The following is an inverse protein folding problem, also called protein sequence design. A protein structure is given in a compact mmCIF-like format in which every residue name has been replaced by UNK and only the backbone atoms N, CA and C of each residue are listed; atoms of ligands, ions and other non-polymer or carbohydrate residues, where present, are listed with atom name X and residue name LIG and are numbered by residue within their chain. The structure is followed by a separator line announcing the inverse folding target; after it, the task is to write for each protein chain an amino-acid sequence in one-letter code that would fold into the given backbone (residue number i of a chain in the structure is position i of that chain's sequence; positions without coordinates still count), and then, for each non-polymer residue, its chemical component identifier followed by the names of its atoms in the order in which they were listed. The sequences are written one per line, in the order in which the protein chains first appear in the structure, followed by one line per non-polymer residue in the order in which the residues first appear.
data_IF_683554821712
#
_entry.id   IF_683554821712
#
_cell.length_a   1.000
_cell.length_b   1.000
_cell.length_c   1.000
_cell.angle_alpha   90.00
_cell.angle_beta   90.00
_cell.angle_gamma   90.00
#
_symmetry.space_group_name_H-M   'P 1'
#
loop_
_entity.id
_entity.type
_entity.pdbx_description
1 polymer ?
#
# COMPACT_ATOMS: atom_id res chain seq x y z
N UNK A 1 3.22 -30.93 56.70
CA UNK A 1 3.09 -30.06 56.71
C UNK A 1 3.70 -29.64 55.36
N UNK A 2 3.05 -29.35 54.65
CA UNK A 2 3.81 -28.53 53.09
C UNK A 2 4.13 -27.13 53.28
N UNK A 3 5.47 -26.74 53.27
CA UNK A 3 5.56 -25.39 53.54
C UNK A 3 5.79 -24.72 52.63
N UNK A 4 4.50 -23.79 52.14
CA UNK A 4 4.58 -23.41 50.83
C UNK A 4 4.57 -21.89 51.28
N UNK A 5 5.64 -21.13 51.83
CA UNK A 5 6.10 -19.86 52.21
C UNK A 5 7.39 -19.53 51.90
N UNK A 6 8.11 -19.57 50.42
CA UNK A 6 8.96 -18.89 49.60
C UNK A 6 8.33 -17.84 49.56
N UNK A 7 7.74 -17.12 49.85
CA UNK A 7 8.02 -15.65 49.58
C UNK A 7 8.95 -14.82 48.44
N UNK A 8 8.57 -14.96 47.54
CA UNK A 8 9.53 -14.56 46.27
C UNK A 8 9.68 -12.63 47.08
N UNK A 9 10.85 -12.68 47.64
CA UNK A 9 11.40 -11.38 47.83
C UNK A 9 12.09 -10.95 46.52
N UNK A 10 10.70 -10.27 45.73
CA UNK A 10 10.96 -9.32 44.42
C UNK A 10 12.60 -8.42 45.15
N UNK A 11 13.65 -8.41 44.99
CA UNK A 11 14.59 -7.40 44.79
C UNK A 11 14.55 -6.62 44.08
N UNK A 12 14.89 -5.34 44.20
CA UNK A 12 15.31 -4.10 42.91
C UNK A 12 15.89 -4.71 41.72
N UNK A 13 16.55 -6.00 41.33
CA UNK A 13 17.46 -6.41 40.46
C UNK A 13 16.06 -7.20 39.46
N UNK A 14 15.50 -8.10 40.07
CA UNK A 14 14.24 -8.39 39.76
C UNK A 14 12.91 -7.39 38.62
N UNK A 15 12.89 -6.13 39.62
CA UNK A 15 12.02 -5.20 38.92
C UNK A 15 13.06 -4.80 37.93
N UNK A 16 14.23 -4.39 37.44
CA UNK A 16 15.24 -4.02 36.29
C UNK A 16 15.40 -5.45 35.30
N UNK A 17 15.52 -6.63 35.54
CA UNK A 17 15.03 -7.35 34.64
C UNK A 17 13.77 -7.58 33.87
N UNK A 18 12.70 -7.31 34.99
CA UNK A 18 11.12 -7.42 34.11
C UNK A 18 11.21 -6.14 32.94
N UNK A 19 11.89 -5.20 33.47
CA UNK A 19 11.56 -3.85 32.64
C UNK A 19 11.99 -3.76 31.46
N UNK A 20 13.39 -4.47 31.37
CA UNK A 20 14.66 -5.14 30.22
C UNK A 20 13.85 -5.77 29.28
N UNK A 21 12.85 -7.01 30.02
CA UNK A 21 12.09 -7.87 29.55
C UNK A 21 11.14 -7.26 28.71
N UNK A 22 9.95 -6.14 29.55
CA UNK A 22 9.26 -5.84 28.86
C UNK A 22 9.64 -4.60 27.72
N UNK A 23 10.80 -4.02 27.41
CA UNK A 23 11.17 -3.13 26.59
C UNK A 23 11.57 -3.90 25.71
N UNK A 24 12.05 -5.23 25.27
CA UNK A 24 12.29 -5.79 24.41
C UNK A 24 10.87 -6.35 23.73
N UNK A 25 10.10 -7.08 24.70
CA UNK A 25 9.00 -7.50 24.07
C UNK A 25 8.08 -6.40 23.29
N UNK A 26 7.76 -5.27 23.98
CA UNK A 26 7.37 -4.17 22.99
C UNK A 26 8.07 -3.53 21.69
N UNK A 27 9.28 -3.69 21.41
CA UNK A 27 10.36 -3.47 20.53
C UNK A 27 10.34 -4.54 19.46
N UNK A 28 10.23 -5.48 19.84
CA UNK A 28 9.65 -6.75 19.13
C UNK A 28 8.23 -6.42 17.98
N UNK A 29 7.02 -6.24 19.71
CA UNK A 29 5.54 -6.01 19.20
C UNK A 29 5.70 -4.70 17.88
N UNK A 30 6.45 -4.01 18.47
CA UNK A 30 6.79 -2.89 17.24
C UNK A 30 6.94 -3.15 15.86
N UNK A 31 8.27 -3.97 15.74
CA UNK A 31 8.39 -4.44 14.22
C UNK A 31 7.97 -5.36 13.72
N UNK A 32 7.17 -5.88 14.73
CA UNK A 32 5.90 -7.22 14.15
C UNK A 32 4.96 -6.28 13.64
N UNK A 33 4.31 -5.45 14.05
CA UNK A 33 2.99 -4.90 13.85
C UNK A 33 3.57 -3.93 12.26
N UNK A 34 4.59 -3.69 12.38
CA UNK A 34 5.43 -2.57 11.09
C UNK A 34 5.30 -3.90 9.79
N UNK A 35 5.90 -5.10 10.23
CA UNK A 35 5.67 -5.60 9.08
C UNK A 35 4.26 -6.49 8.48
N UNK A 36 3.61 -6.22 9.62
CA UNK A 36 1.99 -6.69 9.22
C UNK A 36 1.22 -5.46 8.21
N UNK A 37 1.47 -4.47 9.03
CA UNK A 37 1.02 -3.40 8.18
C UNK A 37 1.73 -3.17 6.60
N UNK A 38 2.57 -3.60 6.58
CA UNK A 38 3.53 -3.48 5.64
C UNK A 38 2.96 -4.94 4.32
N UNK A 39 2.52 -5.86 5.08
CA UNK A 39 1.87 -6.99 4.29
C UNK A 39 0.27 -6.47 3.70
N UNK A 40 -0.13 -6.21 4.71
CA UNK A 40 -1.72 -5.85 4.56
C UNK A 40 -1.62 -4.96 3.53
N UNK A 41 -0.74 -3.45 3.29
CA UNK A 41 -0.58 -2.82 2.30
C UNK A 41 -0.42 -3.38 0.76
N UNK A 42 0.41 -4.36 0.71
CA UNK A 42 0.87 -5.04 -0.42
C UNK A 42 0.07 -5.68 -1.11
N UNK A 43 -1.01 -6.96 -0.34
CA UNK A 43 -2.17 -7.30 -0.36
C UNK A 43 -2.97 -6.39 -1.16
N UNK A 44 -3.42 -5.22 -0.35
CA UNK A 44 -4.24 -4.15 -1.01
C UNK A 44 -3.93 -3.38 -2.35
N UNK A 45 -3.06 -3.08 -2.41
CA UNK A 45 -2.62 -2.70 -3.53
C UNK A 45 -2.47 -3.87 -5.06
N UNK A 46 -2.33 -4.66 -4.82
CA UNK A 46 -2.01 -6.13 -5.38
C UNK A 46 -3.48 -6.38 -6.35
N UNK A 47 -4.47 -6.53 -4.98
CA UNK A 47 -6.00 -6.57 -5.08
C UNK A 47 -7.04 -5.12 -5.92
N UNK A 48 -6.20 -4.21 -5.92
CA UNK A 48 -6.60 -3.17 -6.24
C UNK A 48 -6.52 -2.67 -7.59
N UNK A 49 -4.79 -3.50 -8.11
CA UNK A 49 -4.27 -3.90 -9.28
C UNK A 49 -5.55 -4.59 -10.11
N UNK A 50 -5.45 -5.75 -9.76
CA UNK A 50 -6.04 -6.29 -10.14
C UNK A 50 -7.52 -6.15 -10.93
N UNK A 51 -8.09 -5.55 -9.67
CA UNK A 51 -9.35 -4.95 -10.28
C UNK A 51 -9.20 -3.63 -11.31
N UNK A 52 -8.35 -3.14 -11.44
CA UNK A 52 -8.00 -2.29 -12.32
C UNK A 52 -7.76 -3.03 -13.18
N UNK A 53 -7.20 -3.86 -13.57
CA UNK A 53 -6.74 -4.58 -14.76
C UNK A 53 -8.33 -5.50 -15.52
N UNK A 54 -9.13 -5.83 -14.45
CA UNK A 54 -10.10 -6.07 -14.79
C UNK A 54 -11.19 -5.33 -15.23
N UNK A 55 -11.07 -4.26 -15.06
CA UNK A 55 -11.75 -2.95 -15.48
C UNK A 55 -11.95 -2.60 -16.34
N UNK A 56 -10.32 -2.20 -16.98
CA UNK A 56 -9.97 -1.96 -18.12
C UNK A 56 -10.16 -2.81 -19.53
N UNK A 57 -10.13 -4.29 -19.01
CA UNK A 57 -10.20 -5.54 -20.03
C UNK A 57 -11.73 -5.43 -20.47
N UNK A 58 -13.09 -4.98 -18.70
CA UNK A 58 -14.02 -5.21 -19.33
C UNK A 58 -14.59 -3.98 -20.01
N UNK A 59 -14.25 -2.64 -19.90
CA UNK A 59 -13.91 -1.79 -20.27
C UNK A 59 -14.22 -1.50 -21.99
N UNK A 60 -13.07 -2.05 -22.35
CA UNK A 60 -12.68 -2.43 -23.74
C UNK A 60 -13.29 -3.68 -24.69
N UNK A 61 -14.14 -5.14 -23.70
CA UNK A 61 -15.24 -5.48 -24.05
C UNK A 61 -16.66 -5.01 -24.65
N UNK A 62 -16.81 -4.35 -23.52
CA UNK A 62 -18.26 -3.03 -23.48
C UNK A 62 -18.51 -2.44 -24.25
N UNK A 63 -17.56 -1.34 -24.18
CA UNK A 63 -17.39 -0.27 -25.62
C UNK A 63 -17.51 -0.49 -26.79
N UNK A 64 -19.48 -0.49 -27.03
CA UNK A 64 -19.63 -0.50 -28.31
C UNK A 64 -19.88 0.66 -28.79
N UNK A 65 -19.22 1.46 -28.34
CA UNK A 65 -18.64 2.99 -29.03
C UNK A 65 -17.27 3.23 -28.92
N UNK A 66 -16.12 3.00 -29.55
CA UNK A 66 -15.15 2.97 -29.96
C UNK A 66 -14.15 4.21 -29.29
N UNK A 67 -14.58 5.32 -28.72
CA UNK A 67 -14.23 6.30 -28.92
C UNK A 67 -12.73 6.45 -29.11
N UNK A 68 -12.48 7.46 -30.21
CA UNK A 68 -11.15 7.13 -30.30
C UNK A 68 -10.28 7.79 -29.60
N UNK A 69 -10.74 8.63 -28.53
CA UNK A 69 -10.04 9.84 -28.28
C UNK A 69 -10.47 8.91 -26.48
N UNK A 70 -11.04 8.22 -26.25
CA UNK A 70 -11.25 7.76 -24.93
C UNK A 70 -11.88 8.63 -23.70
N UNK A 71 -12.58 9.20 -24.33
CA UNK A 71 -13.02 10.55 -23.17
C UNK A 71 -13.51 9.74 -21.55
N UNK A 72 -14.16 8.64 -21.80
CA UNK A 72 -14.19 7.56 -20.31
C UNK A 72 -12.85 8.29 -19.35
N UNK A 73 -11.93 8.58 -19.78
CA UNK A 73 -10.37 8.70 -18.97
C UNK A 73 -10.71 10.51 -18.19
N UNK A 74 -11.29 10.62 -18.96
CA UNK A 74 -10.84 12.20 -18.46
C UNK A 74 -12.30 12.42 -17.20
N UNK A 75 -13.53 11.10 -17.36
CA UNK A 75 -13.83 10.57 -16.33
C UNK A 75 -13.92 10.34 -14.47
N UNK A 76 -12.96 10.41 -13.71
CA UNK A 76 -12.46 10.08 -12.18
C UNK A 76 -13.69 9.17 -11.83
N UNK A 77 -14.86 9.21 -12.42
CA UNK A 77 -16.05 8.56 -11.58
C UNK A 77 -15.73 6.84 -11.69
N UNK A 78 -15.37 6.64 -12.96
CA UNK A 78 -14.68 5.29 -13.11
C UNK A 78 -13.88 4.48 -11.78
N UNK A 79 -13.18 5.22 -11.51
CA UNK A 79 -11.99 4.50 -10.20
C UNK A 79 -12.59 4.87 -8.98
N UNK A 80 -14.21 5.54 -8.68
CA UNK A 80 -14.57 5.60 -7.53
C UNK A 80 -15.39 3.86 -7.39
N UNK A 81 -15.55 3.12 -8.13
CA UNK A 81 -15.86 1.58 -7.42
C UNK A 81 -14.75 0.87 -6.78
N UNK A 82 -13.48 1.44 -7.19
CA UNK A 82 -12.33 0.94 -6.75
C UNK A 82 -11.67 1.15 -5.10
N UNK A 83 -13.19 1.87 -4.93
CA UNK A 83 -12.21 2.69 -3.50
C UNK A 83 -10.98 4.01 -3.43
N UNK A 84 -10.91 4.46 -4.99
CA UNK A 84 -10.19 5.63 -5.45
C UNK A 84 -10.62 7.00 -5.09
N UNK A 85 -10.94 7.77 -3.67
CA UNK A 85 -11.88 8.60 -3.31
C UNK A 85 -10.47 9.73 -2.96
N UNK A 86 -10.59 10.16 -5.07
CA UNK A 86 -9.33 10.79 -5.58
C UNK A 86 -10.38 11.97 -6.59
N UNK A 87 -11.27 12.89 -5.86
CA UNK A 87 -11.56 13.86 -5.94
C UNK A 87 -10.83 14.97 -6.92
N UNK A 88 -11.15 15.42 -7.90
CA UNK A 88 -10.36 16.45 -8.38
C UNK A 88 -9.71 17.63 -7.82
N UNK A 89 -8.35 17.06 -7.27
CA UNK A 89 -7.74 18.01 -6.24
C UNK A 89 -6.71 18.61 -7.55
N UNK A 90 -6.77 19.14 -8.45
CA UNK A 90 -6.06 19.98 -9.21
C UNK A 90 -5.03 20.90 -8.04
N UNK A 91 -3.78 20.65 -7.75
CA UNK A 91 -2.60 21.04 -7.73
C UNK A 91 -2.13 20.71 -6.03
N UNK A 92 -3.11 19.59 -5.35
CA UNK A 92 -2.59 19.28 -4.53
C UNK A 92 -1.50 17.94 -4.43
N UNK A 93 -0.74 17.96 -4.42
CA UNK A 93 0.56 16.99 -4.14
C UNK A 93 0.90 15.87 -2.94
N UNK A 94 -0.14 16.30 -2.36
CA UNK A 94 -0.30 15.50 -1.45
C UNK A 94 -1.49 14.34 -1.49
N UNK A 95 -1.08 13.25 -2.45
CA UNK A 95 -1.86 11.96 -2.31
C UNK A 95 -1.84 11.32 -0.84
N UNK A 96 -2.98 11.17 -0.25
CA UNK A 96 -3.28 10.74 1.01
C UNK A 96 -2.23 9.40 1.35
N UNK A 97 -1.21 9.36 1.94
CA UNK A 97 -0.84 8.25 2.62
C UNK A 97 -1.21 7.29 2.93
N UNK A 98 -0.67 5.56 2.16
CA UNK A 98 -1.24 4.46 1.92
C UNK A 98 -3.02 4.80 1.02
N UNK A 99 -3.19 5.63 0.14
CA UNK A 99 -4.47 5.79 -0.62
C UNK A 99 -3.88 5.84 -2.13
N UNK A 100 -4.91 5.64 -3.08
CA UNK A 100 -4.78 5.87 -4.66
C UNK A 100 -5.38 7.05 -5.38
N UNK A 101 -4.84 8.08 -5.73
CA UNK A 101 -4.93 9.02 -6.37
C UNK A 101 -4.91 9.07 -7.80
N UNK A 102 -6.47 9.51 -8.36
CA UNK A 102 -6.32 9.74 -9.98
C UNK A 102 -6.11 11.04 -10.54
N UNK A 103 -5.20 11.33 -11.34
CA UNK A 103 -4.79 12.52 -12.36
C UNK A 103 -5.89 12.15 -13.79
N UNK A 104 -6.71 12.93 -13.77
CA UNK A 104 -7.67 13.40 -15.22
C UNK A 104 -6.88 13.58 -16.35
N UNK A 105 -5.75 14.90 -15.89
CA UNK A 105 -5.27 15.62 -17.09
C UNK A 105 -3.86 15.19 -17.14
N UNK A 106 -3.28 13.85 -16.48
CA UNK A 106 -1.95 13.29 -17.10
C UNK A 106 -2.57 11.64 -17.22
N UNK A 107 -3.59 11.49 -16.84
CA UNK A 107 -4.50 10.29 -17.30
C UNK A 107 -3.99 9.26 -16.41
N UNK A 108 -3.32 9.52 -15.47
CA UNK A 108 -2.05 8.67 -14.37
C UNK A 108 -3.01 8.07 -12.56
N UNK A 109 -3.08 7.28 -12.62
CA UNK A 109 -3.40 6.70 -11.27
C UNK A 109 -2.22 6.35 -10.13
N UNK A 110 -2.41 6.76 -8.85
CA UNK A 110 -1.24 6.89 -8.25
C UNK A 110 -1.00 6.70 -6.81
N UNK A 111 -0.35 5.39 -6.23
CA UNK A 111 0.06 5.11 -4.98
C UNK A 111 0.62 5.63 -3.99
N UNK A 112 0.40 6.06 -2.96
CA UNK A 112 1.69 6.45 -2.17
C UNK A 112 1.99 5.87 -0.76
N UNK A 113 2.92 5.25 -0.67
CA UNK A 113 2.83 4.14 0.56
C UNK A 113 2.85 4.98 1.41
N UNK A 114 2.17 4.07 2.88
CA UNK A 114 1.33 4.68 3.99
C UNK A 114 2.65 5.27 4.75
N UNK A 115 3.97 4.28 4.68
CA UNK A 115 4.89 4.76 5.51
C UNK A 115 6.35 3.85 4.88
N UNK A 116 7.40 5.08 4.82
CA UNK A 116 8.60 4.29 4.66
C UNK A 116 9.60 3.31 5.46
N UNK A 117 8.89 3.16 6.84
CA UNK A 117 9.43 2.24 7.89
C UNK A 117 9.63 0.85 7.35
N UNK A 118 8.65 0.17 6.51
CA UNK A 118 8.63 -0.75 5.64
C UNK A 118 10.01 -1.17 4.78
N UNK A 119 10.85 0.10 4.18
CA UNK A 119 11.57 -0.38 3.10
C UNK A 119 13.29 0.39 3.66
N UNK A 120 13.75 -0.01 2.68
CA UNK A 120 15.08 0.17 3.13
C UNK A 120 15.71 1.28 2.63
N UNK A 121 15.33 1.77 1.80
CA UNK A 121 15.32 3.42 1.53
C UNK A 121 14.22 4.55 2.43
N UNK A 122 14.74 5.64 2.26
CA UNK A 122 14.20 6.83 2.84
C UNK A 122 13.30 8.15 1.84
N UNK A 123 13.87 7.66 1.08
CA UNK A 123 12.56 7.63 -0.58
C UNK A 123 11.19 7.46 -0.51
N UNK A 124 10.49 8.35 -0.52
CA UNK A 124 8.75 8.20 -0.84
C UNK A 124 8.85 7.41 -1.67
N UNK A 125 8.09 5.87 -1.49
CA UNK A 125 7.83 5.18 -2.31
C UNK A 125 6.64 5.59 -3.06
N UNK A 126 6.52 5.51 -4.07
CA UNK A 126 5.27 5.62 -5.05
C UNK A 126 4.61 4.89 -6.43
N UNK A 127 3.54 4.36 -6.67
CA UNK A 127 3.49 3.63 -7.80
C UNK A 127 2.82 4.41 -8.62
N UNK A 128 2.97 4.51 -9.63
CA UNK A 128 2.01 5.37 -11.08
C UNK A 128 1.80 4.82 -12.33
N UNK A 129 0.74 4.29 -12.29
CA UNK A 129 -0.24 3.46 -13.24
C UNK A 129 -0.39 5.14 -14.55
N UNK A 130 0.47 5.08 -15.51
CA UNK A 130 -0.06 5.48 -16.69
C UNK A 130 -1.06 5.27 -17.47
N UNK A 131 -2.41 5.79 -17.76
CA UNK A 131 -3.07 5.29 -18.84
C UNK A 131 -2.96 5.79 -20.02
N UNK A 132 -3.15 5.09 -21.27
CA UNK A 132 -3.42 6.02 -22.56
C UNK A 132 -4.34 4.88 -23.14
N UNK A 133 -4.77 5.80 -24.20
CA UNK A 133 -5.60 5.83 -25.20
C UNK A 133 -5.23 5.25 -26.73
N UNK A 134 -5.21 4.36 -27.30
CA UNK A 134 -4.77 3.83 -28.85
C UNK A 134 -5.98 3.54 -29.71
N UNK A 135 -7.09 4.00 -30.82
CA UNK A 135 -7.74 3.66 -31.16
C UNK A 135 -9.04 3.31 -30.67
N UNK A 136 -9.44 3.84 -29.12
CA UNK A 136 -10.26 3.40 -28.66
C UNK A 136 -10.72 2.24 -27.58
N UNK A 137 -9.24 1.56 -27.58
CA UNK A 137 -8.68 0.26 -26.72
C UNK A 137 -8.16 1.41 -25.52
N UNK A 138 -8.28 1.08 -24.18
CA UNK A 138 -8.08 1.65 -22.75
C UNK A 138 -6.27 1.14 -22.65
N UNK A 139 -5.31 1.31 -22.88
CA UNK A 139 -4.19 0.08 -22.05
C UNK A 139 -3.47 0.99 -21.06
N UNK A 140 -2.53 0.58 -20.39
CA UNK A 140 -2.15 1.04 -19.38
C UNK A 140 -0.46 0.66 -19.29
N UNK A 141 0.45 1.40 -18.54
CA UNK A 141 1.87 1.35 -17.89
C UNK A 141 2.00 1.43 -16.83
N UNK A 142 2.53 0.74 -15.92
CA UNK A 142 2.95 0.79 -14.25
C UNK A 142 4.85 1.14 -14.09
N UNK A 143 4.61 2.06 -13.38
CA UNK A 143 6.02 2.74 -13.17
C UNK A 143 6.91 1.12 -12.59
N UNK A 144 7.98 1.10 -12.76
CA UNK A 144 8.83 -0.10 -12.33
C UNK A 144 9.49 0.19 -10.67
N UNK A 145 8.55 -0.15 -10.11
CA UNK A 145 8.08 0.22 -8.70
C UNK A 145 8.23 -1.62 -8.30
N UNK A 146 9.21 -1.70 -7.64
CA UNK A 146 9.75 -3.03 -6.55
C UNK A 146 9.66 -3.18 -5.33
N UNK A 147 8.25 -3.32 -5.17
CA UNK A 147 7.93 -3.61 -3.32
C UNK A 147 8.56 -4.33 -2.89
N UNK A 148 9.02 -5.58 -3.39
CA UNK A 148 9.94 -6.96 -2.88
C UNK A 148 11.22 -6.20 -3.25
N UNK A 149 11.85 -5.57 -3.63
CA UNK A 149 13.19 -5.32 -3.74
C UNK A 149 13.26 -4.21 -2.44
N UNK A 150 12.37 -3.34 -2.63
CA UNK A 150 13.23 -2.44 -1.67
C UNK A 150 12.79 -2.83 0.31
N UNK A 151 11.34 -3.85 0.24
CA UNK A 151 11.07 -4.13 1.53
C UNK A 151 12.29 -4.56 2.27
N UNK A 152 12.31 -4.41 3.84
CA UNK A 152 13.37 -4.52 4.97
C UNK A 152 13.52 -5.99 5.16
N UNK A 153 12.20 -6.90 4.27
CA UNK A 153 11.43 -8.18 4.92
C UNK A 153 12.29 -9.21 4.33
N UNK A 154 12.34 -10.52 4.40
CA UNK A 154 13.20 -11.36 3.93
C UNK A 154 12.34 -12.28 2.82
N UNK A 155 12.80 -12.10 2.32
CA UNK A 155 11.83 -13.67 1.51
C UNK A 155 10.62 -13.41 0.36
N UNK A 156 10.91 -12.36 -0.52
CA UNK A 156 9.82 -12.01 -1.56
C UNK A 156 9.82 -12.63 -2.42
N UNK A 157 9.16 -13.71 -3.33
CA UNK A 157 9.08 -14.28 -4.53
C UNK A 157 8.57 -14.32 -5.46
N UNK A 158 7.93 -12.84 -5.52
CA UNK A 158 7.38 -12.25 -7.01
C UNK A 158 7.39 -11.06 -7.49
N UNK A 159 8.62 -11.21 -8.13
CA UNK A 159 9.15 -9.84 -9.14
C UNK A 159 7.67 -9.03 -9.20
#
# INVERSE_FOLDING_TARGET
MIDLSKSYRLSRFHFVIVIIVMALLVGIFLRFFSIIQASIEQVSVDVSFLNFQQMIRYHNMVSESKDKHCKILENPSLFKGMGIDGLDTLGDSRATSGGWSYDSKNHSLSYTVHSNSYFRSKIDHKIVIGLYCKNGVVGFNVSDYQWCRDKRIWGCQSW
#
